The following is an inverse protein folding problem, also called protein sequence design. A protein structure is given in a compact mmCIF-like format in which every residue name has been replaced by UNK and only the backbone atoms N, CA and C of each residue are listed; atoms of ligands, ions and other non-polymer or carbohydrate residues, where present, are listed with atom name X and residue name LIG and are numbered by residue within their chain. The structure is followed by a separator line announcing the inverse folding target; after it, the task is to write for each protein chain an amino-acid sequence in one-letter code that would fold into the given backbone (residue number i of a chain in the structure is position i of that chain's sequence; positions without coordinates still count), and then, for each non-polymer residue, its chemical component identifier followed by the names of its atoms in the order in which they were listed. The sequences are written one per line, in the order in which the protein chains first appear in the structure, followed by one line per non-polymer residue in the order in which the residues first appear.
data_IF_800002492098
#
_entry.id   IF_800002492098
#
_cell.length_a   1.000
_cell.length_b   1.000
_cell.length_c   1.000
_cell.angle_alpha   90.00
_cell.angle_beta   90.00
_cell.angle_gamma   90.00
#
_symmetry.space_group_name_H-M   'P 1'
#
loop_
_entity.id
_entity.type
_entity.pdbx_description
1 polymer ?
#
# COMPACT_ATOMS: atom_id res chain seq x y z
N UNK A 1 -9.61 -6.93 25.50
CA UNK A 1 -8.49 -6.37 24.84
C UNK A 1 -7.08 -6.47 25.21
N UNK A 2 -6.16 -6.23 24.10
CA UNK A 2 -4.88 -6.82 24.15
C UNK A 2 -4.14 -5.62 23.76
N UNK A 3 -2.45 -5.59 23.86
CA UNK A 3 -1.92 -4.65 23.45
C UNK A 3 -0.53 -6.05 22.26
N UNK A 4 -0.49 -5.78 21.58
CA UNK A 4 0.30 -6.47 20.37
C UNK A 4 1.47 -5.99 20.00
N UNK A 5 2.29 -6.73 20.06
CA UNK A 5 3.78 -5.83 19.83
C UNK A 5 4.33 -6.90 18.23
N UNK A 6 4.84 -5.99 17.25
CA UNK A 6 5.21 -7.21 16.02
C UNK A 6 6.81 -6.21 16.00
N UNK A 7 7.96 -7.08 15.44
CA UNK A 7 8.75 -6.73 15.06
C UNK A 7 9.23 -7.83 13.18
N UNK A 8 9.35 -7.36 12.70
CA UNK A 8 9.99 -7.87 11.31
C UNK A 8 10.94 -7.49 10.97
N UNK A 9 11.65 -8.19 10.62
CA UNK A 9 13.54 -8.28 10.32
C UNK A 9 13.29 -8.91 8.86
N UNK A 10 13.61 -8.29 7.64
CA UNK A 10 14.10 -8.85 6.54
C UNK A 10 15.52 -8.61 5.86
N UNK A 11 16.01 -9.44 5.36
CA UNK A 11 17.56 -8.85 4.75
C UNK A 11 17.64 -10.09 3.63
N UNK A 12 18.28 -9.43 2.86
CA UNK A 12 18.35 -10.15 1.28
C UNK A 12 18.68 -9.40 0.19
N UNK A 13 17.96 -9.92 -1.06
CA UNK A 13 18.45 -9.09 -2.59
C UNK A 13 16.88 -8.72 -3.08
N UNK A 14 16.77 -7.55 -3.79
CA UNK A 14 16.08 -7.17 -4.11
C UNK A 14 16.44 -7.47 -5.80
N UNK A 15 15.50 -8.51 -6.68
CA UNK A 15 16.32 -8.64 -8.42
C UNK A 15 15.61 -7.29 -8.70
N UNK A 16 16.27 -6.46 -9.53
CA UNK A 16 15.48 -5.65 -10.29
C UNK A 16 16.31 -5.92 -11.89
N UNK A 17 15.39 -5.28 -13.02
CA UNK A 17 16.16 -5.47 -14.52
C UNK A 17 16.61 -3.88 -14.85
N UNK A 18 18.19 -4.28 -15.10
CA UNK A 18 18.96 -3.27 -15.18
C UNK A 18 18.87 -3.41 -16.57
N UNK A 19 18.25 -3.31 -17.54
CA UNK A 19 17.96 -3.23 -18.95
C UNK A 19 17.54 -5.06 -19.73
N UNK A 20 17.32 -5.31 -20.70
CA UNK A 20 17.02 -6.24 -21.60
C UNK A 20 16.90 -7.64 -21.17
N UNK A 21 17.92 -7.78 -20.71
CA UNK A 21 18.91 -9.32 -20.01
C UNK A 21 19.65 -9.36 -18.57
N UNK A 22 20.03 -7.82 -18.45
CA UNK A 22 20.82 -7.92 -17.27
C UNK A 22 20.05 -7.88 -15.82
N UNK A 23 20.33 -8.55 -14.74
CA UNK A 23 19.38 -8.61 -13.96
C UNK A 23 20.55 -8.10 -12.73
N UNK A 24 20.02 -6.88 -11.63
CA UNK A 24 21.16 -6.37 -10.95
C UNK A 24 20.17 -7.07 -9.65
N UNK A 25 21.24 -7.28 -8.52
CA UNK A 25 20.85 -8.06 -7.28
C UNK A 25 20.98 -6.12 -6.46
N UNK A 26 20.04 -5.93 -5.80
CA UNK A 26 20.12 -4.56 -4.30
C UNK A 26 19.99 -5.16 -3.29
N UNK A 27 21.01 -5.30 -2.82
CA UNK A 27 20.80 -5.52 -1.04
C UNK A 27 19.69 -4.97 -0.23
N UNK A 28 19.27 -5.27 0.09
CA UNK A 28 18.15 -4.97 1.34
C UNK A 28 18.25 -5.52 2.45
N UNK A 29 17.79 -4.65 3.56
CA UNK A 29 17.64 -4.67 5.02
C UNK A 29 16.45 -3.73 5.29
N UNK A 30 15.46 -4.60 6.47
CA UNK A 30 14.43 -3.70 6.64
C UNK A 30 14.18 -4.28 8.13
N UNK A 31 14.01 -3.14 8.58
CA UNK A 31 13.29 -3.57 10.29
C UNK A 31 12.29 -2.62 10.50
N UNK A 32 11.23 -3.32 10.92
CA UNK A 32 9.67 -2.55 10.95
C UNK A 32 9.58 -3.21 12.79
N UNK A 33 8.68 -2.03 13.42
CA UNK A 33 7.75 -2.54 14.49
C UNK A 33 6.77 -1.94 14.75
N UNK A 34 5.80 -2.54 15.00
CA UNK A 34 4.70 -1.72 15.34
C UNK A 34 4.03 -2.21 16.94
N UNK A 35 3.81 -1.71 17.92
CA UNK A 35 2.54 -1.36 18.74
C UNK A 35 1.71 -1.01 18.84
N UNK A 36 0.61 -1.53 18.78
CA UNK A 36 -0.75 -1.38 19.47
C UNK A 36 -2.03 -1.72 20.38
N UNK A 37 -2.74 -1.11 21.08
CA UNK A 37 -3.77 -1.64 21.69
C UNK A 37 -5.19 -2.20 20.66
N UNK A 38 -5.36 -3.40 20.94
CA UNK A 38 -6.60 -4.13 19.97
C UNK A 38 -7.26 -4.19 20.54
N UNK A 39 -9.06 -3.65 20.28
CA UNK A 39 -9.93 -4.19 20.81
C UNK A 39 -11.30 -5.34 19.55
N UNK A 40 -10.79 -6.21 19.66
CA UNK A 40 -12.00 -7.19 18.70
C UNK A 40 -13.19 -6.89 18.80
N UNK A 41 -13.52 -6.83 17.75
CA UNK A 41 -15.18 -6.28 17.40
C UNK A 41 -15.98 -7.30 16.93
N UNK A 42 -15.39 -7.93 15.97
CA UNK A 42 -16.49 -9.17 16.01
C UNK A 42 -15.63 -10.08 15.23
N UNK A 43 -15.86 -11.52 15.57
CA UNK A 43 -15.62 -12.58 15.39
C UNK A 43 -16.50 -13.48 15.08
N UNK A 44 -16.67 -14.04 13.91
CA UNK A 44 -17.91 -14.84 13.41
C UNK A 44 -17.50 -15.85 12.11
N UNK A 45 -16.95 -16.84 12.92
CA UNK A 45 -16.98 -18.33 12.34
C UNK A 45 -17.52 -18.95 10.92
N UNK A 46 -18.88 -18.24 11.24
CA UNK A 46 -19.97 -18.85 9.81
C UNK A 46 -20.03 -17.70 8.43
N UNK A 47 -19.48 -16.40 9.26
CA UNK A 47 -18.96 -15.66 7.81
C UNK A 47 -17.88 -15.57 7.46
N UNK A 48 -16.64 -16.10 8.70
CA UNK A 48 -15.14 -15.59 8.54
C UNK A 48 -14.84 -14.21 8.81
N UNK A 49 -15.71 -13.41 9.04
CA UNK A 49 -15.68 -12.12 9.48
C UNK A 49 -14.97 -11.87 10.86
N UNK A 50 -14.02 -11.18 11.00
CA UNK A 50 -13.21 -10.82 11.75
C UNK A 50 -12.71 -9.59 12.26
N UNK A 51 -13.04 -8.40 13.19
CA UNK A 51 -12.58 -6.89 12.92
C UNK A 51 -12.28 -7.11 14.93
N UNK A 52 -11.33 -6.13 14.34
CA UNK A 52 -10.98 -5.58 15.39
C UNK A 52 -10.65 -3.70 15.29
N UNK A 53 -10.87 -2.84 16.45
CA UNK A 53 -10.28 -1.85 16.37
C UNK A 53 -8.46 -1.63 17.12
N UNK A 54 -7.91 -0.57 16.18
CA UNK A 54 -6.28 -0.68 16.72
C UNK A 54 -5.96 0.89 16.74
N UNK A 55 -5.46 1.20 17.84
CA UNK A 55 -4.35 2.32 18.23
C UNK A 55 -3.13 2.36 18.13
N UNK A 56 -2.51 2.45 17.32
CA UNK A 56 -0.97 2.23 17.46
C UNK A 56 -0.22 3.70 18.21
N UNK A 57 0.57 2.75 19.05
CA UNK A 57 1.37 3.80 19.93
C UNK A 57 2.40 3.65 19.27
N UNK A 58 3.14 3.19 18.55
CA UNK A 58 4.41 2.74 17.32
C UNK A 58 4.09 2.18 16.35
N UNK A 59 4.26 2.69 14.99
CA UNK A 59 4.44 2.12 13.76
C UNK A 59 5.77 2.92 13.02
N UNK A 60 6.35 2.33 12.86
CA UNK A 60 7.61 2.48 12.55
C UNK A 60 8.26 1.70 11.68
N UNK A 61 9.85 2.00 10.58
CA UNK A 61 10.40 1.08 9.99
C UNK A 61 11.78 1.81 9.85
N UNK A 62 13.17 0.83 9.73
CA UNK A 62 14.42 1.44 8.88
C UNK A 62 14.51 0.62 7.63
N UNK A 63 14.46 1.35 6.52
CA UNK A 63 14.44 0.53 5.74
C UNK A 63 15.87 0.83 4.70
N UNK A 64 16.49 -0.08 4.50
CA UNK A 64 17.59 -0.11 3.63
C UNK A 64 17.84 -0.61 2.06
N UNK A 65 17.89 0.01 1.02
CA UNK A 65 18.17 -0.72 -0.81
C UNK A 65 19.43 0.05 -1.13
N UNK A 66 20.35 -0.88 -1.45
CA UNK A 66 21.31 -0.71 -1.83
C UNK A 66 22.24 0.37 -1.15
N UNK A 67 22.37 1.97 -1.74
CA UNK A 67 22.83 3.14 -1.03
C UNK A 67 21.59 3.79 -0.37
N UNK A 68 20.30 3.92 -0.64
CA UNK A 68 19.55 4.56 -0.18
C UNK A 68 18.90 3.98 1.53
N UNK A 69 18.50 4.92 1.85
CA UNK A 69 17.72 4.61 3.58
C UNK A 69 16.53 5.62 4.06
N UNK A 70 15.70 4.91 4.39
CA UNK A 70 14.38 5.81 4.83
C UNK A 70 13.91 5.42 6.27
N UNK A 71 13.36 5.87 6.67
CA UNK A 71 13.01 5.95 8.21
C UNK A 71 11.40 6.51 8.39
N UNK A 72 10.58 5.57 7.78
CA UNK A 72 9.05 6.04 7.78
C UNK A 72 8.71 5.69 9.01
N UNK A 73 7.94 6.66 9.78
CA UNK A 73 6.94 6.81 11.10
C UNK A 73 5.48 6.95 10.59
N UNK A 74 4.71 6.54 10.89
CA UNK A 74 2.95 6.43 10.66
C UNK A 74 2.92 7.93 11.46
N UNK A 75 1.79 8.22 10.85
CA UNK A 75 1.56 9.76 11.29
C UNK A 75 0.49 10.02 12.51
N UNK A 76 0.84 11.05 13.12
CA UNK A 76 0.33 11.17 14.62
C UNK A 76 -1.51 10.82 14.45
N UNK A 77 -2.13 11.35 13.18
CA UNK A 77 -3.02 11.85 13.33
C UNK A 77 -4.17 10.81 12.73
N UNK A 78 -3.36 9.41 12.52
CA UNK A 78 -4.42 7.98 11.72
C UNK A 78 -3.61 6.84 12.43
N UNK A 79 -2.97 7.26 13.96
CA UNK A 79 -3.38 6.03 14.26
C UNK A 79 -4.34 5.10 15.16
N UNK A 80 -5.51 5.83 14.71
CA UNK A 80 -6.80 4.65 14.98
C UNK A 80 -7.10 3.71 13.71
N UNK A 81 -6.54 2.61 13.79
CA UNK A 81 -7.54 1.67 12.45
C UNK A 81 -7.95 0.81 12.55
N UNK A 82 -9.12 0.22 11.74
CA UNK A 82 -9.82 -0.43 11.82
C UNK A 82 -9.11 -1.55 11.17
N UNK A 83 -9.03 -2.90 11.80
CA UNK A 83 -8.42 -4.17 11.11
C UNK A 83 -9.68 -5.15 10.68
N UNK A 84 -10.12 -5.47 9.40
CA UNK A 84 -10.82 -6.13 9.18
C UNK A 84 -10.65 -7.17 8.32
N UNK A 85 -11.01 -8.59 8.39
CA UNK A 85 -10.80 -9.80 7.30
C UNK A 85 -12.04 -10.43 7.08
N UNK A 86 -12.82 -9.97 5.86
CA UNK A 86 -13.90 -10.18 5.27
C UNK A 86 -13.63 -11.66 4.26
N UNK A 87 -14.70 -12.42 3.77
CA UNK A 87 -14.21 -13.48 3.01
C UNK A 87 -12.77 -13.95 2.46
N UNK A 88 -11.78 -13.75 3.54
CA UNK A 88 -10.46 -14.09 3.26
C UNK A 88 -9.91 -12.80 3.42
N UNK A 89 -10.36 -11.81 2.41
CA UNK A 89 -9.55 -10.78 2.22
C UNK A 89 -9.07 -9.76 3.75
N UNK A 90 -8.03 -8.96 4.15
CA UNK A 90 -7.74 -8.58 4.83
C UNK A 90 -7.94 -7.04 4.34
N UNK A 91 -8.33 -5.80 5.33
CA UNK A 91 -8.98 -4.75 5.14
C UNK A 91 -7.97 -3.91 6.24
N UNK A 92 -7.25 -2.74 6.37
CA UNK A 92 -6.79 -1.86 7.08
C UNK A 92 -7.55 -0.51 6.49
N UNK A 93 -8.18 0.42 7.47
CA UNK A 93 -8.48 1.99 7.09
C UNK A 93 -8.20 2.87 8.39
N UNK A 94 -8.36 3.53 8.28
CA UNK A 94 -8.68 5.27 9.14
C UNK A 94 -9.88 5.21 9.16
N UNK A 95 -10.64 5.02 10.74
CA UNK A 95 -11.94 5.89 10.22
C UNK A 95 -11.96 7.47 10.68
N UNK A 96 -11.19 8.12 10.92
CA UNK A 96 -10.46 9.41 10.76
C UNK A 96 -10.26 9.90 9.76
N UNK A 97 -10.12 9.55 8.80
CA UNK A 97 -9.93 9.98 7.19
C UNK A 97 -8.61 9.11 6.32
N UNK A 98 -8.34 9.23 5.59
CA UNK A 98 -7.28 8.26 4.39
C UNK A 98 -5.78 8.40 4.80
N UNK A 99 -5.26 7.06 4.78
CA UNK A 99 -4.19 6.58 5.22
C UNK A 99 -3.19 6.78 3.86
N UNK A 100 -1.77 7.52 4.27
CA UNK A 100 -0.78 7.57 3.05
C UNK A 100 -0.61 6.21 3.03
N UNK A 101 -0.08 6.00 1.69
CA UNK A 101 1.30 5.10 1.46
C UNK A 101 1.55 4.21 2.67
N UNK A 102 3.00 5.41 2.72
CA UNK A 102 3.46 5.03 4.09
C UNK A 102 3.13 4.35 5.07
N UNK A 103 2.28 5.04 5.71
CA UNK A 103 1.02 5.24 6.45
C UNK A 103 0.42 3.41 6.51
N UNK A 104 0.17 3.17 5.16
CA UNK A 104 -0.33 1.56 5.19
C UNK A 104 0.67 0.26 5.50
N UNK A 105 1.65 1.16 4.50
CA UNK A 105 3.05 0.07 4.51
C UNK A 105 3.54 -0.66 5.77
N UNK A 106 3.30 0.41 6.43
CA UNK A 106 3.93 0.77 7.68
C UNK A 106 3.14 -0.45 8.87
N UNK A 107 2.23 -0.57 8.92
CA UNK A 107 0.71 -1.13 9.78
C UNK A 107 0.56 -2.46 8.43
N UNK A 108 0.76 -2.52 7.22
CA UNK A 108 0.21 -3.70 6.74
C UNK A 108 1.60 -4.95 6.70
N UNK A 109 2.17 -5.35 7.72
CA UNK A 109 3.19 -6.22 7.75
C UNK A 109 2.71 -7.43 8.06
N UNK A 110 3.51 -8.05 7.59
CA UNK A 110 3.64 -9.48 7.84
C UNK A 110 3.00 -10.11 9.69
N UNK A 111 2.40 -10.98 9.86
CA UNK A 111 1.69 -10.83 11.53
C UNK A 111 0.59 -10.15 11.77
N UNK A 112 -0.24 -10.21 11.26
CA UNK A 112 -1.51 -9.59 11.94
C UNK A 112 -2.38 -10.48 12.89
N UNK A 113 -2.40 -9.49 14.17
CA UNK A 113 -3.05 -10.68 15.02
C UNK A 113 -4.27 -11.13 14.88
N UNK A 114 -5.36 -10.89 13.69
CA UNK A 114 -6.33 -11.63 13.80
C UNK A 114 -6.48 -12.71 12.93
N UNK A 115 -5.04 -13.07 12.56
CA UNK A 115 -4.62 -14.53 11.81
C UNK A 115 -4.57 -15.47 12.76
N UNK A 116 -3.81 -14.99 13.88
CA UNK A 116 -2.88 -16.07 14.75
C UNK A 116 -4.16 -17.36 15.06
N UNK A 117 -5.29 -16.94 15.30
CA UNK A 117 -6.23 -18.05 15.99
C UNK A 117 -6.20 -19.79 14.63
N UNK A 118 -5.76 -19.15 13.37
CA UNK A 118 -6.14 -19.91 12.50
C UNK A 118 -4.91 -20.55 12.33
N UNK A 119 -3.55 -20.56 12.85
CA UNK A 119 -2.16 -21.44 13.15
C UNK A 119 -2.89 -22.53 14.24
N UNK A 120 -4.02 -22.65 14.46
CA UNK A 120 -4.71 -23.60 15.58
C UNK A 120 -5.12 -24.66 14.92
N UNK A 121 -5.32 -25.87 15.60
CA UNK A 121 -5.98 -27.14 15.10
C UNK A 121 -7.83 -26.78 15.57
N UNK A 122 -8.49 -27.48 14.54
CA UNK A 122 -9.94 -27.39 14.70
C UNK A 122 -10.64 -28.14 15.47
N UNK A 123 -9.83 -29.14 15.49
CA UNK A 123 -10.25 -30.29 16.94
C UNK A 123 -9.02 -30.38 18.15
N UNK A 124 -9.74 -31.10 19.23
CA UNK A 124 -8.69 -31.22 20.01
C UNK A 124 -7.34 -32.71 19.51
N UNK A 125 -6.11 -31.89 20.16
CA UNK A 125 -5.14 -32.69 19.43
C UNK A 125 -4.25 -33.62 20.72
N UNK A 126 -3.08 -34.55 20.40
CA UNK A 126 -2.55 -34.45 21.35
C UNK A 126 -1.01 -34.29 21.47
N UNK A 127 -0.13 -34.55 22.40
CA UNK A 127 1.31 -33.50 22.30
C UNK A 127 2.14 -34.73 21.07
N UNK A 128 2.80 -34.19 20.29
CA UNK A 128 3.40 -34.79 19.18
C UNK A 128 2.42 -35.57 17.99
N UNK A 129 1.29 -35.04 17.90
CA UNK A 129 -0.17 -34.66 16.80
C UNK A 129 0.21 -33.56 15.98
N UNK A 130 -0.10 -33.81 14.74
CA UNK A 130 0.19 -32.86 13.81
C UNK A 130 -1.15 -32.78 12.96
N UNK A 131 -1.34 -31.05 12.21
CA UNK A 131 -2.39 -30.65 11.62
C UNK A 131 -1.84 -30.05 11.08
N UNK A 132 -2.27 -29.81 9.50
CA UNK A 132 -2.66 -28.73 8.43
C UNK A 132 -2.90 -28.00 8.89
N UNK A 133 -1.93 -26.07 8.39
CA UNK A 133 -2.50 -25.01 8.68
C UNK A 133 -3.05 -24.63 7.85
N UNK A 134 -4.21 -23.80 7.91
CA UNK A 134 -5.44 -23.25 7.25
C UNK A 134 -4.61 -22.31 5.98
N UNK A 135 -4.96 -22.44 4.65
CA UNK A 135 -4.20 -22.02 3.86
C UNK A 135 -4.50 -20.36 3.81
N UNK A 136 -5.76 -19.81 4.14
CA UNK A 136 -6.30 -18.41 3.80
C UNK A 136 -5.52 -17.71 5.33
N UNK A 137 -5.49 -18.20 6.17
CA UNK A 137 -5.02 -18.03 7.43
C UNK A 137 -3.32 -17.66 7.27
N UNK A 138 -2.62 -18.48 6.78
CA UNK A 138 -1.33 -18.53 6.10
C UNK A 138 -0.99 -17.32 5.66
N UNK A 139 -1.94 -17.13 4.30
CA UNK A 139 -2.11 -16.35 3.03
C UNK A 139 -1.78 -14.54 3.86
N UNK A 140 -2.87 -14.15 4.64
CA UNK A 140 -2.95 -12.97 5.11
C UNK A 140 -1.74 -13.16 6.28
N UNK A 141 -0.84 -14.22 7.09
CA UNK A 141 -0.13 -13.91 8.10
C UNK A 141 1.22 -13.89 7.53
N UNK A 142 1.48 -14.34 5.98
CA UNK A 142 2.79 -13.92 5.47
C UNK A 142 2.71 -12.42 4.22
N UNK A 143 1.30 -12.41 4.03
CA UNK A 143 1.20 -11.02 3.00
C UNK A 143 1.29 -11.62 1.56
N UNK A 144 0.85 -12.95 1.35
CA UNK A 144 0.20 -13.32 0.35
C UNK A 144 -0.73 -13.17 -0.32
N UNK A 145 -1.11 -12.79 -1.75
CA UNK A 145 -2.82 -12.64 -1.95
C UNK A 145 -3.11 -14.46 -2.10
N UNK A 146 -2.46 -14.93 -2.51
CA UNK A 146 -3.31 -16.42 -2.73
C UNK A 146 -1.74 -17.44 -2.33
N UNK A 147 -2.72 -19.01 -1.52
CA UNK A 147 -1.34 -19.68 -1.98
C UNK A 147 -2.23 -21.47 -2.61
N UNK A 148 -1.21 -21.70 -3.52
CA UNK A 148 -1.64 -22.32 -4.41
C UNK A 148 -1.24 -23.93 -3.91
N UNK A 149 -0.15 -24.12 -3.06
CA UNK A 149 0.19 -25.34 -2.57
C UNK A 149 0.96 -25.31 -1.30
N UNK A 150 0.74 -26.46 -0.09
CA UNK A 150 1.41 -26.28 1.36
C UNK A 150 1.23 -27.13 1.82
N UNK A 151 2.76 -27.50 2.15
CA UNK A 151 2.62 -28.80 3.12
C UNK A 151 3.18 -28.44 4.56
N UNK A 152 2.73 -26.66 4.68
CA UNK A 152 2.64 -26.34 6.42
C UNK A 152 1.94 -27.41 7.09
N UNK A 153 2.70 -27.36 8.45
CA UNK A 153 1.81 -28.57 9.36
C UNK A 153 2.22 -27.70 10.76
N UNK A 154 1.11 -27.47 11.89
CA UNK A 154 1.35 -27.56 13.10
C UNK A 154 1.22 -28.54 13.71
N UNK A 155 2.74 -28.77 14.87
CA UNK A 155 2.71 -29.77 15.61
C UNK A 155 2.68 -29.33 17.02
N UNK A 156 2.16 -30.20 18.18
CA UNK A 156 1.76 -29.75 19.44
C UNK A 156 2.71 -30.52 20.36
N UNK A 157 4.32 -29.70 20.51
CA UNK A 157 5.56 -30.12 21.12
C UNK A 157 4.75 -30.23 23.01
N UNK A 158 4.10 -29.77 23.54
CA UNK A 158 4.28 -29.78 24.92
C UNK A 158 3.14 -28.85 25.59
N UNK A 159 2.54 -29.59 26.59
CA UNK A 159 1.74 -28.68 27.16
C UNK A 159 1.87 -28.77 28.58
N UNK A 160 2.07 -27.38 29.40
CA UNK A 160 2.74 -26.97 30.83
C UNK A 160 1.70 -25.93 31.23
N UNK A 161 1.21 -26.84 32.61
CA UNK A 161 -0.04 -25.79 32.65
C UNK A 161 -0.76 -25.16 31.77
N UNK A 162 -1.12 -24.14 31.70
CA UNK A 162 -1.95 -23.63 30.83
C UNK A 162 -1.30 -23.11 29.56
N UNK A 163 -0.08 -23.34 29.31
CA UNK A 163 1.12 -23.15 28.49
C UNK A 163 1.37 -23.84 27.35
N UNK A 164 0.46 -24.57 25.99
CA UNK A 164 0.61 -24.75 25.15
C UNK A 164 2.07 -24.72 23.88
N UNK A 165 2.93 -25.40 23.94
CA UNK A 165 3.83 -24.98 22.76
C UNK A 165 3.68 -25.17 21.44
N UNK A 166 3.70 -25.02 20.04
CA UNK A 166 3.27 -25.29 18.86
C UNK A 166 4.38 -24.85 18.35
N UNK A 167 5.12 -26.28 17.20
CA UNK A 167 6.24 -25.87 15.84
C UNK A 167 5.12 -26.15 14.63
N UNK A 168 5.69 -25.01 14.02
CA UNK A 168 4.98 -24.82 12.80
C UNK A 168 6.31 -24.71 11.51
N UNK A 169 5.78 -25.94 10.84
CA UNK A 169 6.91 -26.29 9.49
C UNK A 169 6.15 -26.38 8.22
N UNK A 170 7.37 -25.93 7.32
CA UNK A 170 7.04 -26.49 5.87
C UNK A 170 7.20 -25.38 4.79
N UNK A 171 6.95 -25.89 3.50
CA UNK A 171 6.95 -24.93 2.58
C UNK A 171 5.47 -24.89 2.09
N UNK A 172 5.41 -23.44 0.84
CA UNK A 172 4.41 -23.13 0.30
C UNK A 172 4.65 -22.64 -1.12
N UNK A 173 3.89 -22.41 -1.99
CA UNK A 173 3.61 -21.95 -3.46
C UNK A 173 2.34 -20.91 -3.41
N UNK A 174 2.63 -20.00 -3.58
CA UNK A 174 1.87 -18.48 -3.99
C UNK A 174 1.75 -17.62 -4.81
N UNK A 175 0.99 -16.10 -4.17
CA UNK A 175 1.75 -15.25 -5.05
C UNK A 175 1.36 -14.27 -4.31
N UNK A 176 2.41 -13.56 -4.74
CA UNK A 176 2.55 -11.70 -3.54
C UNK A 176 2.56 -11.01 -4.87
N UNK A 177 1.66 -9.64 -4.83
CA UNK A 177 1.47 -8.68 -5.68
C UNK A 177 1.28 -9.63 -7.38
N UNK A 178 0.56 -10.42 -7.26
CA UNK A 178 0.77 -10.72 -8.71
C UNK A 178 1.31 -11.51 -8.76
N UNK A 179 2.99 -12.19 -8.11
CA UNK A 179 4.05 -12.66 -8.50
C UNK A 179 4.42 -13.91 -7.94
N UNK A 180 4.61 -15.07 -8.41
CA UNK A 180 4.49 -16.10 -8.18
C UNK A 180 5.59 -16.17 -6.78
N UNK A 181 5.38 -16.88 -6.11
CA UNK A 181 6.40 -16.62 -4.82
C UNK A 181 6.79 -18.11 -3.80
N UNK A 182 7.58 -18.59 -3.74
CA UNK A 182 7.94 -20.09 -2.97
C UNK A 182 8.10 -19.37 -1.13
N UNK A 183 8.27 -19.89 -0.42
CA UNK A 183 8.43 -19.90 0.76
C UNK A 183 8.89 -21.24 1.77
N UNK A 184 9.95 -21.18 2.45
CA UNK A 184 9.94 -22.19 3.62
C UNK A 184 9.72 -21.66 4.60
N UNK A 185 9.40 -21.79 5.36
CA UNK A 185 8.34 -21.51 6.86
C UNK A 185 9.11 -22.37 7.99
N UNK A 186 9.68 -21.92 9.03
CA UNK A 186 9.71 -22.73 10.42
C UNK A 186 9.40 -21.21 11.63
N UNK A 187 8.43 -21.83 12.06
CA UNK A 187 8.30 -21.11 13.48
C UNK A 187 7.66 -21.81 14.34
N UNK A 188 7.52 -20.85 15.78
CA UNK A 188 7.45 -21.45 17.21
C UNK A 188 5.87 -20.43 17.84
N UNK A 189 5.07 -20.60 18.35
CA UNK A 189 4.11 -20.26 18.82
C UNK A 189 3.62 -20.90 20.16
N UNK A 190 3.36 -19.55 21.18
CA UNK A 190 3.02 -20.36 22.54
C UNK A 190 1.08 -19.76 22.57
N UNK A 191 0.41 -21.07 22.98
CA UNK A 191 -1.25 -20.76 23.02
C UNK A 191 -1.42 -20.93 24.47
N UNK A 192 -2.08 -19.57 24.90
CA UNK A 192 -3.08 -19.58 26.76
C UNK A 192 -3.95 -20.44 26.22
N UNK A 193 -4.09 -22.02 27.10
CA UNK A 193 -5.25 -22.40 26.98
C UNK A 193 -6.61 -21.44 27.84
N UNK A 194 -6.07 -21.07 28.74
CA UNK A 194 -7.27 -20.52 29.66
C UNK A 194 -7.90 -19.52 29.34
N UNK A 195 -6.85 -18.41 28.55
CA UNK A 195 -6.98 -17.35 27.63
C UNK A 195 -7.46 -17.39 26.45
N UNK A 196 -7.76 -18.79 26.04
CA UNK A 196 -7.61 -19.37 24.43
C UNK A 196 -6.67 -18.16 23.79
N UNK A 197 -6.16 -18.07 23.57
CA UNK A 197 -5.16 -17.13 22.77
C UNK A 197 -3.81 -17.26 22.36
N UNK A 198 -3.49 -17.07 21.42
CA UNK A 198 -1.93 -16.56 21.15
C UNK A 198 -1.16 -15.93 21.79
N UNK A 199 -0.28 -15.98 22.73
CA UNK A 199 0.35 -15.06 23.17
C UNK A 199 1.65 -14.78 22.63
N UNK A 200 2.66 -15.17 21.97
CA UNK A 200 3.48 -15.14 21.21
C UNK A 200 3.62 -16.06 20.20
N UNK A 201 4.45 -15.60 18.78
CA UNK A 201 4.98 -16.00 17.60
C UNK A 201 6.30 -15.45 17.11
N UNK A 202 7.22 -16.63 16.87
CA UNK A 202 8.00 -16.30 16.30
C UNK A 202 8.78 -17.29 15.10
N UNK A 203 8.37 -16.48 13.72
CA UNK A 203 8.70 -17.48 12.23
C UNK A 203 10.27 -16.87 11.77
N UNK A 204 10.75 -17.63 10.77
CA UNK A 204 12.11 -17.34 10.26
C UNK A 204 11.03 -17.82 8.61
N UNK A 205 11.21 -17.00 8.04
CA UNK A 205 10.42 -17.75 6.54
C UNK A 205 11.85 -17.06 5.54
N UNK A 206 12.20 -17.97 4.43
CA UNK A 206 12.79 -17.34 3.21
C UNK A 206 11.91 -17.46 2.14
N UNK A 207 11.87 -16.11 1.65
CA UNK A 207 11.41 -15.90 0.31
C UNK A 207 11.63 -16.14 -0.87
N UNK A 208 11.37 -16.82 -1.88
CA UNK A 208 11.69 -16.35 -3.28
C UNK A 208 10.75 -15.96 -4.29
N UNK A 209 10.66 -14.67 -4.79
CA UNK A 209 9.43 -14.52 -6.01
C UNK A 209 10.31 -13.96 -6.83
N UNK A 210 9.50 -14.09 -8.18
CA UNK A 210 10.15 -14.09 -9.36
C UNK A 210 10.05 -12.49 -9.53
N UNK A 211 10.33 -12.08 -10.82
CA UNK A 211 9.97 -10.82 -11.41
C UNK A 211 8.61 -10.38 -12.09
N UNK A 212 7.91 -9.44 -11.52
CA UNK A 212 6.62 -9.42 -12.22
C UNK A 212 7.31 -7.89 -13.13
N UNK A 213 5.60 -8.02 -13.73
CA UNK A 213 5.94 -6.77 -14.75
C UNK A 213 6.25 -5.20 -14.64
N UNK A 214 5.31 -5.04 -13.15
CA UNK A 214 5.67 -3.87 -12.25
C UNK A 214 6.35 -4.26 -11.01
N UNK A 215 6.76 -5.37 -10.67
CA UNK A 215 7.68 -5.55 -9.20
C UNK A 215 8.87 -6.32 -9.29
N UNK A 216 9.70 -5.98 -8.69
CA UNK A 216 10.74 -6.67 -8.33
C UNK A 216 10.82 -7.88 -7.82
N UNK A 217 11.57 -8.51 -8.44
CA UNK A 217 11.90 -10.35 -7.77
C UNK A 217 12.59 -10.14 -6.39
N UNK A 218 12.10 -11.18 -5.40
CA UNK A 218 13.59 -11.00 -4.01
C UNK A 218 13.95 -12.61 -3.99
N UNK A 219 14.90 -12.28 -3.31
CA UNK A 219 15.52 -13.40 -2.31
C UNK A 219 15.99 -13.14 -1.36
N UNK A 220 15.00 -13.54 -0.39
CA UNK A 220 15.66 -12.55 1.30
C UNK A 220 14.82 -13.57 2.25
N UNK A 221 15.53 -13.51 3.72
CA UNK A 221 15.24 -14.10 4.95
C UNK A 221 14.29 -13.17 5.51
N UNK A 222 13.06 -13.79 6.28
CA UNK A 222 12.34 -12.72 6.94
C UNK A 222 12.10 -13.33 8.59
N UNK A 223 12.61 -12.50 9.62
CA UNK A 223 12.16 -12.50 11.07
C UNK A 223 11.02 -12.28 11.20
N UNK A 224 10.13 -12.70 11.82
CA UNK A 224 9.00 -12.01 12.24
C UNK A 224 8.80 -12.45 13.97
N UNK A 225 8.23 -11.83 14.62
CA UNK A 225 7.81 -11.62 16.12
C UNK A 225 7.03 -11.20 16.66
N UNK A 226 6.02 -11.81 17.19
CA UNK A 226 4.27 -11.15 17.83
C UNK A 226 4.29 -11.39 19.07
N UNK A 227 3.95 -10.19 19.61
CA UNK A 227 3.72 -10.99 21.62
C UNK A 227 2.36 -10.28 21.62
N UNK A 228 1.33 -11.04 21.93
CA UNK A 228 0.02 -10.52 22.57
C UNK A 228 -0.34 -10.53 23.81
N UNK A 229 -0.31 -9.29 24.60
CA UNK A 229 -0.37 -9.34 26.00
C UNK A 229 -2.29 -8.92 26.39
N UNK A 230 -2.63 -9.57 27.02
CA UNK A 230 -3.83 -9.38 27.82
C UNK A 230 -4.20 -7.15 28.70
N UNK A 231 -4.80 -7.15 28.23
CA UNK A 231 -4.56 -5.68 28.68
C UNK A 231 -6.21 -5.46 29.31
N UNK A 232 -6.48 -4.73 30.33
CA UNK A 232 -7.30 -3.80 30.76
C UNK A 232 -8.14 -2.88 29.70
N UNK A 233 -8.94 -2.70 29.83
CA UNK A 233 -9.73 -1.30 28.53
C UNK A 233 -8.88 -0.61 28.77
N UNK A 234 -8.43 0.18 27.38
CA UNK A 234 -8.10 1.19 26.80
C UNK A 234 -8.74 2.34 26.63
N UNK A 235 -8.64 3.75 27.52
CA UNK A 235 -9.50 4.85 27.22
C UNK A 235 -9.50 5.24 25.23
N UNK A 236 -8.44 4.73 24.85
CA UNK A 236 -8.21 5.17 23.36
C UNK A 236 -9.06 4.08 22.69
N UNK A 237 -9.62 3.02 23.17
CA UNK A 237 -10.39 1.90 22.22
C UNK A 237 -11.80 1.67 23.34
N UNK A 238 -12.14 2.95 24.09
CA UNK A 238 -13.51 2.72 25.08
C UNK A 238 -14.68 3.12 23.75
N UNK A 239 -15.73 2.38 24.62
CA UNK A 239 -17.30 2.50 23.84
C UNK A 239 -17.25 4.27 23.73
N UNK A 240 -16.90 5.09 24.18
CA UNK A 240 -17.37 6.57 24.26
C UNK A 240 -16.36 7.02 23.12
N UNK A 241 -15.24 6.68 22.94
CA UNK A 241 -14.43 6.86 21.37
C UNK A 241 -14.57 6.04 20.19
N UNK A 242 -15.18 5.04 20.20
CA UNK A 242 -15.55 4.24 19.11
C UNK A 242 -17.03 4.18 18.52
N UNK A 243 -17.70 5.01 19.22
CA UNK A 243 -19.33 4.63 18.89
C UNK A 243 -19.83 4.92 17.69
N UNK A 244 -19.28 6.44 17.17
CA UNK A 244 -19.73 7.04 16.60
C UNK A 244 -18.98 7.36 15.24
N UNK A 245 -17.50 5.93 15.05
CA UNK A 245 -16.93 6.16 14.18
C UNK A 245 -17.56 4.65 12.95
N UNK A 246 -17.09 5.27 11.76
CA UNK A 246 -17.49 4.21 10.73
C UNK A 246 -16.67 2.94 10.99
N UNK A 247 -17.29 1.82 11.75
CA UNK A 247 -16.43 0.80 11.99
C UNK A 247 -15.92 -0.45 10.49
N UNK A 248 -17.00 -0.09 9.68
CA UNK A 248 -16.88 -0.93 8.85
C UNK A 248 -16.54 -0.36 7.25
N UNK A 249 -15.65 -1.52 6.56
CA UNK A 249 -15.17 -0.84 5.33
C UNK A 249 -16.06 -0.19 4.41
N UNK A 250 -15.52 0.74 3.76
CA UNK A 250 -16.28 1.10 2.37
C UNK A 250 -15.43 1.78 1.65
N UNK A 251 -15.82 1.77 0.09
CA UNK A 251 -14.65 1.73 -0.89
C UNK A 251 -14.05 3.10 -0.52
N UNK A 252 -14.83 4.36 0.30
CA UNK A 252 -14.25 5.35 0.01
C UNK A 252 -13.30 5.53 1.13
N UNK A 253 -13.38 4.43 2.36
CA UNK A 253 -12.48 4.88 3.93
C UNK A 253 -11.29 3.73 3.23
N UNK A 254 -11.44 3.05 1.92
CA UNK A 254 -10.00 2.34 1.71
C UNK A 254 -8.89 3.26 0.92
N UNK A 255 -9.48 4.02 0.09
CA UNK A 255 -8.45 4.92 -0.45
C UNK A 255 -7.35 5.90 0.10
N UNK A 256 -6.11 5.94 -0.04
CA UNK A 256 -5.19 6.67 -0.07
C UNK A 256 -5.30 7.85 -0.33
N UNK A 257 -3.90 9.08 0.90
CA UNK A 257 -3.85 10.03 0.77
C UNK A 257 -2.51 10.05 0.05
N UNK A 258 -2.39 11.32 -1.22
CA UNK A 258 -0.99 11.31 -1.51
C UNK A 258 -0.84 13.03 -1.55
N UNK A 259 0.19 13.25 -1.06
CA UNK A 259 0.89 14.54 -1.00
C UNK A 259 1.95 15.14 -1.58
N UNK A 260 2.00 15.40 -2.85
CA UNK A 260 3.02 15.84 -3.35
C UNK A 260 3.65 17.13 -2.89
N UNK A 261 4.59 16.86 -1.83
CA UNK A 261 5.47 18.00 -1.25
C UNK A 261 6.59 19.36 -1.98
N UNK A 262 6.93 18.82 -3.61
CA UNK A 262 7.40 19.23 -4.47
C UNK A 262 6.56 20.13 -5.20
N UNK A 263 4.99 19.65 -5.75
CA UNK A 263 4.34 20.50 -6.73
C UNK A 263 3.51 20.98 -5.61
N UNK A 264 3.38 20.80 -4.70
CA UNK A 264 2.03 21.52 -3.63
C UNK A 264 0.53 20.58 -3.72
N UNK A 265 0.21 19.84 -4.16
CA UNK A 265 -0.71 18.85 -5.00
C UNK A 265 -0.78 17.95 -3.63
N UNK A 266 -2.59 18.13 -3.33
CA UNK A 266 -2.59 16.94 -2.73
C UNK A 266 -4.01 15.93 -3.37
N UNK A 267 -4.00 14.66 -3.84
CA UNK A 267 -4.70 13.54 -4.12
C UNK A 267 -4.96 12.59 -3.51
N UNK A 268 -6.16 12.22 -3.54
CA UNK A 268 -7.00 10.70 -3.34
C UNK A 268 -7.17 9.71 -4.27
N UNK A 269 -6.61 8.82 -3.94
CA UNK A 269 -6.53 7.38 -5.16
C UNK A 269 -7.09 5.68 -4.21
N UNK A 270 -7.07 4.86 -5.25
CA UNK A 270 -7.36 3.55 -4.51
C UNK A 270 -5.65 2.92 -4.44
N UNK A 271 -5.60 1.96 -4.08
CA UNK A 271 -4.75 0.95 -3.43
C UNK A 271 -3.64 0.73 -4.31
N UNK A 272 -4.51 0.66 -5.85
CA UNK A 272 -3.37 0.36 -7.19
C UNK A 272 -2.39 1.30 -7.61
N UNK A 273 -2.53 2.73 -7.05
CA UNK A 273 -1.34 3.49 -7.28
C UNK A 273 -0.18 3.85 -6.46
N UNK A 274 0.87 3.51 -7.57
CA UNK A 274 2.04 3.44 -6.95
C UNK A 274 2.63 5.10 -7.14
N UNK A 275 3.41 5.58 -6.14
CA UNK A 275 4.30 6.63 -6.68
C UNK A 275 5.71 6.25 -6.88
N UNK A 276 5.89 6.45 -8.14
CA UNK A 276 7.25 6.33 -8.46
C UNK A 276 8.54 7.29 -8.31
N UNK A 277 8.26 8.65 -9.13
CA UNK A 277 8.69 9.93 -8.86
C UNK A 277 8.22 10.96 -8.38
N UNK A 278 8.73 11.84 -7.45
CA UNK A 278 8.18 12.96 -7.18
C UNK A 278 9.53 13.93 -7.38
N UNK A 279 9.22 14.74 -8.14
CA UNK A 279 10.19 15.92 -8.45
C UNK A 279 9.21 17.26 -8.28
N UNK A 280 10.11 18.37 -8.67
CA UNK A 280 9.29 19.33 -8.94
C UNK A 280 9.01 19.86 -10.09
N UNK A 281 9.20 19.44 -10.89
CA UNK A 281 9.22 19.10 -12.31
C UNK A 281 7.99 17.93 -12.99
N UNK A 282 8.09 16.72 -11.83
CA UNK A 282 7.64 15.69 -12.78
C UNK A 282 6.70 14.90 -11.91
N UNK A 283 5.71 14.52 -11.12
CA UNK A 283 5.33 13.48 -10.57
C UNK A 283 5.34 11.85 -11.78
N UNK A 284 5.50 10.99 -11.04
CA UNK A 284 4.94 9.64 -11.78
C UNK A 284 4.49 8.27 -10.82
N UNK A 285 3.45 8.55 -11.15
CA UNK A 285 2.10 7.34 -10.73
C UNK A 285 2.18 6.05 -11.65
N UNK A 286 1.99 4.95 -11.14
CA UNK A 286 2.08 3.62 -12.18
C UNK A 286 0.36 3.35 -11.15
N UNK A 287 -0.51 2.64 -12.13
CA UNK A 287 -1.66 1.57 -11.71
C UNK A 287 -1.32 0.34 -12.12
N UNK A 288 -0.82 -0.36 -10.87
CA UNK A 288 -0.58 -2.04 -10.55
C UNK A 288 -1.81 -2.92 -10.25
N UNK A 289 -2.49 -4.10 -11.10
CA UNK A 289 -3.42 -4.68 -10.52
C UNK A 289 -2.83 -5.81 -10.74
N UNK A 290 -2.74 -6.84 -9.89
CA UNK A 290 -2.21 -8.12 -9.86
C UNK A 290 -1.27 -8.18 -10.93
N UNK A 291 -0.23 -7.74 -10.35
CA UNK A 291 1.06 -8.05 -11.16
C UNK A 291 1.07 -6.89 -12.38
N UNK A 292 0.03 -6.15 -12.73
CA UNK A 292 0.18 -6.08 -14.29
C UNK A 292 0.12 -4.33 -14.11
N UNK A 293 0.98 -3.91 -15.11
CA UNK A 293 1.10 -1.84 -15.34
C UNK A 293 -0.32 -2.17 -16.08
N UNK A 294 -1.15 -1.61 -15.39
CA UNK A 294 -2.64 -0.76 -15.82
C UNK A 294 -2.88 0.45 -16.83
N UNK A 295 -1.89 2.04 -16.33
CA UNK A 295 -1.35 2.94 -16.69
C UNK A 295 -0.25 3.47 -15.87
N UNK A 296 0.15 4.43 -16.47
CA UNK A 296 1.03 5.31 -15.79
C UNK A 296 0.43 6.66 -16.23
N UNK A 297 0.70 7.66 -14.97
CA UNK A 297 0.30 8.70 -14.91
C UNK A 297 1.40 10.22 -14.89
N UNK A 298 1.55 10.78 -15.51
CA UNK A 298 2.44 11.49 -15.63
C UNK A 298 1.94 13.31 -15.10
N UNK A 299 2.00 13.58 -13.81
CA UNK A 299 1.63 15.08 -13.74
C UNK A 299 2.63 16.03 -13.29
N UNK A 300 2.06 17.03 -13.93
CA UNK A 300 2.64 18.58 -13.54
C UNK A 300 2.40 19.49 -12.93
N UNK A 301 3.08 20.48 -12.02
CA UNK A 301 2.44 21.35 -11.68
C UNK A 301 2.45 22.55 -13.32
N UNK A 302 1.54 23.34 -13.48
CA UNK A 302 2.25 24.19 -14.80
C UNK A 302 2.31 25.93 -14.30
N UNK A 303 2.58 26.58 -14.58
CA UNK A 303 3.41 28.00 -14.26
C UNK A 303 1.62 28.26 -14.21
N UNK A 304 1.64 29.39 -12.94
CA UNK A 304 0.10 30.08 -12.61
C UNK A 304 -0.32 30.96 -14.05
N UNK A 305 -1.44 31.37 -14.04
CA UNK A 305 -2.12 31.56 -14.88
C UNK A 305 -2.21 33.07 -14.37
N UNK A 306 -3.04 34.11 -14.90
CA UNK A 306 -3.71 35.42 -14.59
C UNK A 306 -5.06 35.18 -13.36
N UNK A 307 -4.97 35.20 -12.95
CA UNK A 307 -6.58 34.80 -11.69
C UNK A 307 -8.22 35.34 -12.99
N UNK A 308 -8.99 34.07 -12.68
CA UNK A 308 -9.91 34.29 -13.47
C UNK A 308 -9.42 34.18 -15.06
N UNK A 309 -8.59 33.42 -15.61
CA UNK A 309 -8.23 33.28 -17.08
C UNK A 309 -8.09 31.90 -16.80
N UNK A 310 -8.59 31.01 -18.12
CA UNK A 310 -8.67 29.33 -18.05
C UNK A 310 -8.15 29.04 -19.48
N UNK A 311 -7.99 28.20 -20.08
CA UNK A 311 -7.57 27.32 -21.38
C UNK A 311 -8.86 27.12 -21.72
N UNK A 312 -9.16 27.43 -23.16
CA UNK A 312 -10.64 26.50 -23.76
C UNK A 312 -10.27 24.82 -24.10
N UNK A 313 -11.38 24.38 -24.21
CA UNK A 313 -11.44 23.16 -24.61
C UNK A 313 -11.18 23.01 -25.69
N UNK A 314 -11.47 23.86 -26.31
CA UNK A 314 -10.30 24.05 -27.75
C UNK A 314 -9.23 23.93 -27.69
N UNK A 315 -8.88 24.96 -27.22
CA UNK A 315 -7.15 25.27 -27.06
C UNK A 315 -6.61 23.71 -26.52
N UNK A 316 -7.29 23.42 -25.92
CA UNK A 316 -6.20 22.04 -25.30
C UNK A 316 -6.55 20.64 -25.68
N UNK A 317 -7.60 20.83 -26.41
CA UNK A 317 -7.62 19.59 -27.93
C UNK A 317 -6.67 19.97 -28.92
N UNK A 318 -6.46 21.48 -29.48
CA UNK A 318 -5.59 21.64 -30.21
C UNK A 318 -3.94 21.03 -29.76
N UNK A 319 -3.88 21.44 -28.47
CA UNK A 319 -2.59 21.06 -27.83
C UNK A 319 -2.08 19.60 -27.67
N UNK A 320 -2.79 18.89 -26.99
CA UNK A 320 -3.05 17.42 -27.34
C UNK A 320 -2.88 16.52 -28.69
N UNK A 321 -3.75 17.08 -29.49
CA UNK A 321 -3.06 16.97 -31.59
C UNK A 321 -1.64 17.46 -31.37
N UNK A 322 -1.47 18.57 -31.59
CA UNK A 322 0.22 18.53 -31.63
C UNK A 322 1.12 17.80 -30.71
N UNK A 323 0.92 17.43 -29.80
CA UNK A 323 1.81 16.35 -29.12
C UNK A 323 1.67 14.57 -29.14
N UNK A 324 0.62 14.80 -29.92
CA UNK A 324 0.49 13.40 -30.70
C UNK A 324 0.64 13.06 -31.92
N UNK A 325 1.42 14.18 -32.78
CA UNK A 325 1.70 14.00 -34.39
C UNK A 325 2.09 12.77 -34.95
N UNK A 326 3.39 12.21 -33.74
CA UNK A 326 3.83 11.27 -34.31
C UNK A 326 3.37 9.70 -33.78
N UNK A 327 2.81 9.92 -32.84
CA UNK A 327 1.88 8.30 -33.25
C UNK A 327 0.45 8.53 -33.97
N UNK A 328 -0.02 9.13 -34.84
CA UNK A 328 -0.92 9.58 -35.43
C UNK A 328 -2.11 9.08 -34.38
N UNK A 329 -2.25 9.86 -33.63
CA UNK A 329 -2.73 9.93 -32.47
C UNK A 329 -4.62 10.43 -33.05
N UNK A 330 -5.75 10.55 -32.68
CA UNK A 330 -6.83 10.58 -33.00
C UNK A 330 -7.41 10.89 -31.67
N UNK A 331 -8.24 12.10 -31.17
CA UNK A 331 -9.45 12.35 -30.67
C UNK A 331 -10.56 11.41 -30.00
N UNK A 332 -10.45 10.94 -29.16
CA UNK A 332 -11.95 9.80 -29.17
C UNK A 332 -13.06 11.18 -28.32
N UNK A 333 -12.85 11.52 -27.52
CA UNK A 333 -13.52 12.35 -26.74
C UNK A 333 -13.10 13.10 -26.00
N UNK A 334 -13.52 14.66 -25.50
CA UNK A 334 -13.46 15.25 -25.19
C UNK A 334 -14.30 16.18 -24.08
N UNK A 335 -14.40 16.63 -23.09
CA UNK A 335 -15.22 17.05 -22.05
C UNK A 335 -14.78 17.90 -21.15
N UNK A 336 -15.69 19.19 -20.60
CA UNK A 336 -15.03 19.91 -18.91
C UNK A 336 -16.12 19.63 -18.32
N UNK A 337 -15.49 19.84 -17.41
CA UNK A 337 -16.56 20.05 -15.96
C UNK A 337 -16.28 20.68 -15.00
N UNK A 338 -16.98 21.10 -13.91
CA UNK A 338 -16.44 21.95 -13.17
C UNK A 338 -16.72 21.24 -11.41
N UNK A 339 -15.85 21.04 -10.63
CA UNK A 339 -15.84 20.37 -9.55
C UNK A 339 -16.47 21.81 -8.21
N UNK A 340 -17.28 21.03 -7.41
CA UNK A 340 -17.79 22.07 -5.94
C UNK A 340 -16.85 23.23 -5.02
N UNK A 341 -15.61 22.72 -5.56
CA UNK A 341 -14.78 23.57 -4.96
C UNK A 341 -14.07 24.70 -6.10
N UNK A 342 -14.77 24.49 -6.66
CA UNK A 342 -14.75 25.48 -7.98
C UNK A 342 -13.54 25.30 -9.05
N UNK A 343 -12.84 24.09 -8.82
CA UNK A 343 -11.69 24.16 -10.12
C UNK A 343 -12.52 23.16 -11.43
N UNK A 344 -11.96 24.03 -12.04
CA UNK A 344 -12.52 23.47 -14.06
C UNK A 344 -11.31 22.20 -13.86
N UNK A 345 -11.83 20.95 -14.76
CA UNK A 345 -11.33 20.27 -15.01
C UNK A 345 -11.65 20.10 -16.98
N UNK A 346 -10.65 19.68 -17.60
CA UNK A 346 -10.78 19.62 -19.09
C UNK A 346 -9.91 18.26 -19.28
N UNK A 347 -10.69 17.91 -20.08
CA UNK A 347 -10.35 16.14 -20.18
C UNK A 347 -10.28 15.51 -21.89
N UNK A 348 -9.00 15.20 -22.49
CA UNK A 348 -9.35 14.93 -23.84
C UNK A 348 -8.72 13.38 -23.63
N UNK A 349 -9.48 12.49 -24.44
CA UNK A 349 -9.26 11.15 -24.65
C UNK A 349 -8.63 10.97 -26.05
N UNK A 350 -7.95 10.14 -26.14
CA UNK A 350 -6.72 10.31 -27.25
C UNK A 350 -6.75 8.92 -27.30
N UNK A 351 -7.04 7.94 -29.21
CA UNK A 351 -5.89 6.63 -29.97
C UNK A 351 -5.22 6.77 -30.57
N UNK A 352 -4.45 5.89 -30.80
CA UNK A 352 -3.47 5.41 -31.42
C UNK A 352 -2.32 4.31 -31.25
N UNK A 353 -1.52 4.92 -32.12
CA UNK A 353 -0.32 3.26 -32.02
C UNK A 353 1.06 3.75 -31.74
N UNK A 354 1.61 3.05 -30.44
CA UNK A 354 3.05 3.40 -30.00
C UNK A 354 3.36 2.12 -30.23
N UNK A 355 4.89 1.72 -30.39
CA UNK A 355 5.41 0.76 -30.61
C UNK A 355 4.70 -0.22 -31.02
N UNK A 356 3.80 -0.12 -31.88
CA UNK A 356 3.33 -1.18 -32.66
C UNK A 356 1.79 -1.76 -32.12
N UNK A 357 1.67 -1.12 -30.58
CA UNK A 357 0.65 -1.30 -29.70
C UNK A 357 -0.31 -0.50 -29.63
N UNK A 358 -1.60 -0.26 -29.63
CA UNK A 358 -2.95 0.26 -29.85
C UNK A 358 -2.86 1.03 -27.83
N UNK A 359 -2.73 2.29 -28.35
CA UNK A 359 -2.58 2.88 -26.37
C UNK A 359 -3.53 3.90 -26.84
N UNK A 360 -4.28 4.33 -25.24
CA UNK A 360 -5.35 5.13 -25.21
C UNK A 360 -4.63 6.16 -23.89
N UNK A 361 -4.39 7.33 -24.73
CA UNK A 361 -4.34 8.38 -23.67
C UNK A 361 -5.51 9.41 -23.48
N UNK A 362 -5.39 9.15 -21.98
CA UNK A 362 -6.20 10.50 -21.01
C UNK A 362 -5.77 11.43 -20.45
N UNK A 363 -5.68 12.75 -21.39
CA UNK A 363 -4.80 14.29 -20.93
C UNK A 363 -6.09 15.16 -20.04
N UNK A 364 -5.44 15.86 -19.08
CA UNK A 364 -6.40 16.74 -18.25
C UNK A 364 -5.61 18.04 -17.85
N UNK A 365 -6.43 19.17 -17.74
CA UNK A 365 -5.79 20.46 -17.46
C UNK A 365 -6.42 20.81 -16.18
N UNK A 366 -6.20 20.76 -15.22
CA UNK A 366 -7.33 21.01 -13.79
C UNK A 366 -6.81 22.72 -13.99
N UNK A 367 -7.67 23.22 -13.69
CA UNK A 367 -7.45 24.91 -13.17
C UNK A 367 -8.39 25.28 -11.67
N UNK A 368 -8.03 26.25 -11.17
CA UNK A 368 -8.90 27.19 -9.89
C UNK A 368 -9.13 28.74 -10.45
N UNK A 369 -9.33 29.01 -9.27
CA UNK A 369 -9.73 30.58 -10.07
C UNK A 369 -8.86 31.58 -9.20
N UNK A 370 -7.65 30.98 -8.34
CA UNK A 370 -6.50 31.46 -8.11
C UNK A 370 -5.20 31.62 -9.34
N UNK A 371 -5.15 31.00 -10.64
CA UNK A 371 -4.99 30.70 -11.49
C UNK A 371 -4.00 29.60 -11.58
N UNK A 372 -3.84 29.00 -10.80
CA UNK A 372 -3.09 27.70 -9.81
C UNK A 372 -3.51 26.55 -11.39
N UNK A 373 -2.62 26.22 -11.62
CA UNK A 373 -2.96 25.07 -12.86
C UNK A 373 -2.01 23.67 -12.50
N UNK A 374 -2.93 22.68 -13.09
CA UNK A 374 -2.06 21.22 -13.26
C UNK A 374 -2.70 20.18 -14.53
N UNK A 375 -1.28 19.77 -15.24
CA UNK A 375 -1.71 19.04 -16.41
C UNK A 375 -1.09 17.49 -15.50
N UNK A 376 -2.34 16.78 -15.82
CA UNK A 376 -2.01 15.15 -15.98
C UNK A 376 -1.95 14.68 -17.47
N UNK A 377 -1.01 13.31 -17.44
CA UNK A 377 -1.36 12.31 -18.89
C UNK A 377 -1.34 11.20 -18.59
N UNK A 378 -2.29 10.40 -18.51
CA UNK A 378 -2.60 8.47 -18.81
C UNK A 378 -1.94 7.86 -19.75
N UNK A 379 -1.00 7.13 -19.58
CA UNK A 379 -0.67 6.31 -21.26
C UNK A 379 -1.30 5.07 -20.62
N UNK A 380 -1.89 4.16 -20.90
CA UNK A 380 -2.12 3.13 -20.99
C UNK A 380 -2.36 2.16 -22.47
N UNK A 381 -2.30 0.52 -22.05
CA UNK A 381 -2.67 -0.21 -23.67
C UNK A 381 -4.24 -0.39 -23.21
N UNK A 382 -4.66 -0.12 -25.00
CA UNK A 382 -6.07 -0.55 -25.33
C UNK A 382 -6.64 -1.56 -24.48
N UNK A 383 -6.11 -2.93 -24.30
CA UNK A 383 -6.18 -4.21 -23.78
C UNK A 383 -6.65 -4.06 -22.09
N UNK A 384 -6.34 -3.19 -21.52
CA UNK A 384 -6.49 -2.93 -19.90
C UNK A 384 -7.43 -1.93 -19.82
N UNK A 385 -8.30 -1.12 -21.27
CA UNK A 385 -9.02 -0.13 -20.38
C UNK A 385 -10.72 -0.70 -19.43
N UNK A 386 -10.72 -1.81 -19.87
CA UNK A 386 -12.22 -2.09 -18.99
C UNK A 386 -11.11 -2.36 -17.50
N UNK A 387 -9.94 -2.81 -17.46
CA UNK A 387 -9.68 -3.15 -15.58
C UNK A 387 -9.56 -1.82 -15.35
N UNK A 388 -8.77 -1.06 -15.88
CA UNK A 388 -8.54 0.37 -15.40
C UNK A 388 -9.80 1.21 -15.05
N UNK A 389 -10.82 0.87 -16.01
CA UNK A 389 -12.31 1.72 -15.83
C UNK A 389 -12.22 3.15 -15.97
N UNK A 390 -13.04 3.85 -14.44
CA UNK A 390 -12.84 5.42 -14.66
C UNK A 390 -11.17 5.68 -13.04
N UNK A 391 -10.65 4.97 -12.72
CA UNK A 391 -9.43 5.36 -11.89
C UNK A 391 -9.00 6.68 -11.81
N UNK A 392 -8.58 6.93 -13.59
CA UNK A 392 -7.95 8.19 -14.07
C UNK A 392 -9.05 9.88 -13.37
N UNK A 393 -10.63 9.62 -13.34
CA UNK A 393 -11.43 10.42 -12.90
C UNK A 393 -11.18 10.60 -11.29
N UNK A 394 -11.21 9.30 -10.66
CA UNK A 394 -11.34 9.51 -9.12
C UNK A 394 -9.95 10.81 -8.41
N UNK A 395 -8.65 9.93 -8.94
CA UNK A 395 -7.87 10.77 -9.18
C UNK A 395 -7.27 11.74 -9.38
N UNK A 396 -7.91 12.48 -10.43
CA UNK A 396 -7.79 14.11 -10.61
C UNK A 396 -9.11 15.12 -9.95
N UNK A 397 -10.37 14.07 -9.69
CA UNK A 397 -11.42 15.37 -9.32
C UNK A 397 -11.10 15.18 -7.84
N UNK A 398 -10.30 14.51 -6.94
CA UNK A 398 -9.86 14.43 -5.75
C UNK A 398 -8.59 15.32 -6.05
N UNK A 399 -8.11 16.25 -6.65
CA UNK A 399 -6.51 16.77 -6.82
C UNK A 399 -7.00 18.07 -6.36
N UNK A 400 -6.35 19.01 -4.94
CA UNK A 400 -6.18 19.59 -4.39
C UNK A 400 -5.24 20.48 -4.79
N UNK A 401 -5.03 21.78 -4.52
CA UNK A 401 -3.74 22.71 -4.77
C UNK A 401 -3.31 22.84 -2.96
N UNK A 402 -2.45 22.44 -2.93
CA UNK A 402 -2.30 22.80 -1.25
C UNK A 402 -1.23 24.30 -0.98
N UNK A 403 -1.69 25.24 -0.20
CA UNK A 403 -0.94 26.17 0.15
C UNK A 403 0.85 25.99 -0.43
N UNK A 404 1.26 27.15 -1.19
CA UNK A 404 3.03 27.32 -0.92
C UNK A 404 3.55 28.04 -0.07
N UNK A 405 4.90 27.48 0.65
CA UNK A 405 5.12 28.02 1.36
C UNK A 405 5.72 29.69 0.81
N UNK A 406 5.80 31.05 1.97
CA UNK A 406 5.62 31.82 1.42
C UNK A 406 7.05 32.35 0.99
N UNK A 407 7.96 33.20 -0.62
CA UNK A 407 8.42 32.95 -1.17
C UNK A 407 9.78 33.52 -0.26
N UNK A 408 9.77 34.18 0.85
CA UNK A 408 11.00 34.23 1.50
C UNK A 408 12.17 32.87 2.51
N UNK A 409 11.50 31.89 2.77
CA UNK A 409 11.56 31.03 2.56
C UNK A 409 13.21 30.18 1.71
N UNK A 410 12.57 30.01 0.34
CA UNK A 410 13.24 29.49 -0.32
C UNK A 410 14.38 30.23 -0.92
N UNK A 411 14.82 31.22 -0.55
CA UNK A 411 16.38 32.13 -0.46
C UNK A 411 17.41 31.78 0.22
N UNK A 412 16.77 30.63 1.52
CA UNK A 412 17.91 30.21 2.53
C UNK A 412 18.32 29.10 2.32
N UNK A 413 17.83 28.01 1.19
CA UNK A 413 18.33 26.50 0.93
C UNK A 413 19.19 26.75 -0.54
N UNK A 414 19.49 28.09 -1.10
CA UNK A 414 20.62 27.94 -2.12
C UNK A 414 21.77 27.33 -1.07
N UNK A 415 22.53 26.18 -2.20
CA UNK A 415 23.93 25.96 -1.63
C UNK A 415 24.68 26.65 -1.65
N UNK A 416 25.35 27.05 -0.94
CA UNK A 416 26.70 27.96 -0.87
C UNK A 416 27.24 27.33 -1.98
N UNK A 417 27.95 28.53 -3.15
CA UNK A 417 28.76 28.25 -4.34
C UNK A 417 30.44 27.29 -3.57
N UNK A 418 30.72 26.93 -4.19
CA UNK A 418 32.25 26.58 -3.95
C UNK A 418 32.95 27.37 -4.20
N UNK A 419 34.00 28.38 -2.91
CA UNK A 419 35.14 28.71 -2.80
C UNK A 419 35.86 28.69 -3.49
N UNK A 420 36.20 29.76 -4.53
CA UNK A 420 37.39 29.12 -5.10
C UNK A 420 38.62 29.60 -4.55
N UNK A 421 39.63 28.37 -4.81
CA UNK A 421 40.72 28.31 -4.11
C UNK A 421 41.30 29.35 -5.15
N UNK A 422 42.76 30.10 -4.91
CA UNK A 422 43.17 30.67 -5.52
C UNK A 422 45.00 29.92 -5.51
#
# INVERSE_FOLDING_TARGET
SHQVQAVVEVRGDLLVQAGEREQEKLPIAVVGKVTYDERLLACDAATGLRRSVRNYREASAEVKVGQGMATPQMNSERRLVVAEINAGEPTLFCPLGPLSRDDLDLIDIQGNSLTLAGLLPDRAVRVAEAWPIDRGSLAILLGLDAITSSDVQGTLDKVDGNLAVLTIQGSLEGAAEGVASKIELKAKANFDTAQRTVTWLAANFHERREFGHAEPGVDVTARLRVAVTPQVAVDALSDAVIRDLPLTASAGMTLLELRLQQSHLRLIHDRRWRLLVDRHDLCVLRCVDGGDLLAQCNLSELADAEPGTSLSLETFQAEVLGALTSSAGQIAEASQSMTDDGRRILRVQATGIASEVPIVWVFYHVSNEQGRQASLSFTLEASVVERFAESDRTLVESLTFLPRPPAQEAKLQAPAAPASSR
#
